data_IF_833522473464
#
_entry.id   IF_833522473464
#
_cell.length_a   1.000
_cell.length_b   1.000
_cell.length_c   1.000
_cell.angle_alpha   90.00
_cell.angle_beta   90.00
_cell.angle_gamma   90.00
#
_symmetry.space_group_name_H-M   'P 1'
#
loop_
_entity.id
_entity.type
_entity.pdbx_description
1 polymer ?
#
# COMPACT_ATOMS: atom_id res chain seq x y z
N UNK A 1 -22.92 9.96 -3.57
CA UNK A 1 -21.19 9.30 -3.82
C UNK A 1 -20.49 10.27 -2.25
N UNK A 2 -21.36 9.75 -1.20
CA UNK A 2 -20.41 10.60 0.29
C UNK A 2 -18.92 10.60 0.27
N UNK A 3 -18.41 11.78 0.14
CA UNK A 3 -17.16 12.48 0.50
C UNK A 3 -16.81 12.25 1.71
N UNK A 4 -15.98 11.52 1.67
CA UNK A 4 -14.93 10.78 2.87
C UNK A 4 -13.75 11.96 3.09
N UNK A 5 -14.40 12.92 3.93
CA UNK A 5 -13.18 14.28 4.41
C UNK A 5 -12.43 13.59 5.28
N UNK A 6 -11.19 13.12 4.88
CA UNK A 6 -9.77 12.92 6.24
C UNK A 6 -9.47 14.33 6.40
N UNK A 7 -9.30 14.80 7.79
CA UNK A 7 -8.30 15.42 7.93
C UNK A 7 -7.31 14.96 8.48
N UNK A 8 -6.54 14.49 7.84
CA UNK A 8 -4.89 14.10 8.28
C UNK A 8 -4.13 15.37 8.43
N UNK A 9 -3.57 15.47 10.19
CA UNK A 9 -2.34 16.41 10.21
C UNK A 9 -1.64 16.05 9.70
N UNK A 10 -0.54 17.13 9.33
CA UNK A 10 0.23 16.68 8.86
C UNK A 10 1.70 16.27 9.72
N UNK A 11 2.53 15.80 9.67
CA UNK A 11 3.81 15.53 10.76
C UNK A 11 4.21 16.83 10.67
N UNK A 12 5.21 17.47 9.55
CA UNK A 12 5.84 18.40 9.82
C UNK A 12 6.06 18.91 8.86
N UNK A 13 6.75 20.03 8.78
CA UNK A 13 7.25 20.85 7.30
C UNK A 13 9.04 20.88 7.18
N UNK A 14 9.55 21.38 6.33
CA UNK A 14 11.31 21.25 6.09
C UNK A 14 11.67 22.49 5.92
N UNK A 15 12.97 23.01 5.35
CA UNK A 15 13.28 23.98 4.87
C UNK A 15 12.72 24.36 3.85
N UNK A 16 12.46 23.49 2.73
CA UNK A 16 11.75 23.70 1.70
C UNK A 16 10.23 24.03 1.72
N UNK A 17 9.52 23.66 2.91
CA UNK A 17 8.51 23.78 3.50
C UNK A 17 7.49 22.33 2.70
N UNK A 18 8.43 21.58 2.08
CA UNK A 18 7.49 20.02 1.95
C UNK A 18 7.06 19.85 3.24
N UNK A 19 5.77 18.55 2.81
CA UNK A 19 4.73 18.49 3.90
C UNK A 19 5.09 17.00 4.14
N UNK A 20 4.86 16.34 5.07
CA UNK A 20 5.01 15.04 5.50
C UNK A 20 3.88 14.66 6.29
N UNK A 21 3.66 13.40 5.69
CA UNK A 21 1.85 13.00 5.40
C UNK A 21 2.62 11.35 6.35
N UNK A 22 2.13 10.99 7.28
CA UNK A 22 2.01 9.49 7.36
C UNK A 22 0.14 9.08 7.88
N UNK A 23 0.10 8.35 7.09
CA UNK A 23 -1.07 7.46 7.27
C UNK A 23 -1.22 5.85 7.82
N UNK A 24 -1.50 5.64 9.08
CA UNK A 24 -1.66 4.17 9.69
C UNK A 24 -2.10 3.37 8.56
N UNK A 25 -2.98 3.64 7.42
CA UNK A 25 -3.29 2.40 6.43
C UNK A 25 -2.20 1.88 5.46
N UNK A 26 -1.14 2.61 5.50
CA UNK A 26 -0.36 2.94 4.47
C UNK A 26 0.99 2.24 4.43
N UNK A 27 1.42 2.68 6.10
CA UNK A 27 2.60 2.54 6.68
C UNK A 27 3.79 3.36 6.08
N UNK A 28 3.46 4.02 5.05
CA UNK A 28 4.45 5.20 4.13
C UNK A 28 4.23 6.30 4.79
N UNK A 29 5.73 6.99 4.47
CA UNK A 29 5.94 8.39 4.78
C UNK A 29 5.31 9.15 3.37
N UNK A 30 4.88 10.24 3.24
CA UNK A 30 4.45 10.78 2.18
C UNK A 30 5.21 12.11 1.73
N UNK A 31 5.88 12.74 1.18
CA UNK A 31 5.86 13.76 1.41
C UNK A 31 5.43 14.77 -0.36
N UNK A 32 4.91 16.08 0.28
CA UNK A 32 4.11 16.55 -0.47
C UNK A 32 4.87 17.95 -0.66
N UNK A 33 5.96 17.72 -2.45
CA UNK A 33 6.52 19.14 -2.29
C UNK A 33 5.43 20.39 -2.53
N UNK A 34 6.17 21.63 -1.96
CA UNK A 34 5.37 22.61 -2.02
C UNK A 34 5.52 23.42 -3.52
N UNK A 35 6.87 23.31 -4.25
CA UNK A 35 7.12 24.09 -5.30
C UNK A 35 6.53 23.03 -6.03
N UNK A 36 6.90 21.93 -6.25
CA UNK A 36 6.01 20.76 -7.26
C UNK A 36 4.75 20.15 -7.27
N UNK A 37 4.44 19.95 -7.57
CA UNK A 37 2.79 19.42 -7.54
C UNK A 37 3.29 17.94 -7.43
N UNK A 38 3.56 17.31 -7.25
CA UNK A 38 4.14 15.46 -7.13
C UNK A 38 4.76 15.61 -5.22
N UNK A 39 4.41 14.22 -6.24
CA UNK A 39 4.38 13.59 -4.02
C UNK A 39 5.50 12.59 -4.33
N UNK A 40 6.12 12.57 -3.60
CA UNK A 40 7.26 11.38 -2.90
C UNK A 40 6.96 10.43 -1.73
N UNK A 41 7.22 9.32 -1.50
CA UNK A 41 6.83 8.47 -0.55
C UNK A 41 8.30 7.72 -0.11
N UNK A 42 8.15 7.34 0.94
CA UNK A 42 9.27 6.51 1.35
C UNK A 42 8.70 5.12 1.67
N UNK A 43 9.30 3.90 1.48
CA UNK A 43 8.65 2.84 1.79
C UNK A 43 9.60 1.66 2.71
N UNK A 44 11.19 2.29 2.85
CA UNK A 44 11.68 1.25 3.13
C UNK A 44 12.18 1.89 5.10
N UNK A 45 12.45 0.74 5.88
CA UNK A 45 12.87 1.35 6.99
C UNK A 45 14.60 2.23 6.77
N UNK A 46 15.46 1.62 5.52
CA UNK A 46 16.37 2.59 5.74
C UNK A 46 16.33 3.76 4.87
N UNK A 47 15.09 3.98 4.16
CA UNK A 47 15.14 5.06 3.49
C UNK A 47 14.22 6.35 4.65
N UNK A 48 13.27 5.97 5.76
CA UNK A 48 13.18 6.48 6.85
C UNK A 48 14.35 7.09 8.00
N UNK A 49 15.53 6.04 7.77
CA UNK A 49 16.50 6.45 8.94
C UNK A 49 17.60 7.35 7.80
N UNK A 50 17.80 7.13 6.67
CA UNK A 50 18.45 8.37 6.07
C UNK A 50 17.47 9.59 6.46
N UNK A 51 15.92 9.84 6.11
CA UNK A 51 15.28 10.83 6.26
C UNK A 51 15.57 11.40 7.66
N UNK A 52 15.61 10.40 8.61
CA UNK A 52 16.34 11.12 9.82
C UNK A 52 17.55 11.47 10.42
N UNK A 53 18.20 10.98 9.39
CA UNK A 53 19.41 11.46 9.21
C UNK A 53 20.17 12.50 8.49
N UNK A 54 19.28 12.92 7.89
CA UNK A 54 19.34 13.86 6.73
C UNK A 54 18.86 15.08 7.18
N UNK A 55 17.64 15.46 7.98
CA UNK A 55 17.23 16.30 8.88
C UNK A 55 18.34 16.92 9.33
N UNK A 56 18.37 18.64 9.79
CA UNK A 56 18.92 19.49 10.11
C UNK A 56 18.27 19.83 11.36
N UNK A 57 19.07 19.44 12.58
CA UNK A 57 18.71 19.18 14.05
C UNK A 57 18.65 20.83 14.72
N UNK A 58 19.22 21.74 13.98
CA UNK A 58 19.65 22.95 14.25
C UNK A 58 18.14 23.99 13.95
N UNK A 59 17.68 23.96 13.08
CA UNK A 59 16.27 24.49 12.44
C UNK A 59 15.04 24.58 13.12
N UNK A 60 14.43 25.36 13.67
CA UNK A 60 13.09 24.51 14.03
C UNK A 60 12.43 23.73 13.39
N UNK A 61 11.63 24.14 12.54
CA UNK A 61 10.94 23.34 11.61
C UNK A 61 11.30 21.51 11.27
N UNK A 62 12.46 21.71 10.94
CA UNK A 62 13.42 20.54 10.90
C UNK A 62 13.49 19.63 12.13
N UNK A 63 14.00 20.48 13.21
CA UNK A 63 13.91 19.83 14.78
C UNK A 63 12.75 19.20 15.36
N UNK A 64 10.97 20.14 14.58
CA UNK A 64 9.86 19.35 15.42
C UNK A 64 9.23 18.37 14.13
N UNK A 65 9.82 18.19 12.73
CA UNK A 65 9.63 17.14 11.67
C UNK A 65 10.09 15.88 12.92
N UNK A 66 11.57 16.24 13.28
CA UNK A 66 12.61 15.16 13.61
C UNK A 66 11.99 14.59 14.60
N UNK A 67 11.89 15.38 15.72
CA UNK A 67 10.68 14.99 16.58
C UNK A 67 9.47 14.36 16.64
N UNK A 68 9.07 14.16 15.91
CA UNK A 68 7.17 13.76 14.97
C UNK A 68 7.50 12.69 14.68
N UNK A 69 9.00 12.60 13.92
CA UNK A 69 9.02 10.96 13.27
C UNK A 69 9.93 10.42 14.16
N UNK A 70 10.27 10.88 14.92
CA UNK A 70 11.01 9.80 16.55
C UNK A 70 9.47 9.27 17.13
N UNK A 71 8.73 9.97 17.82
CA UNK A 71 8.00 9.57 18.28
C UNK A 71 6.86 8.75 18.00
N UNK A 72 6.53 8.68 16.01
CA UNK A 72 5.81 7.73 15.51
C UNK A 72 6.83 6.38 14.93
N UNK A 73 8.02 6.35 14.93
CA UNK A 73 8.71 5.57 14.06
C UNK A 73 8.64 4.22 14.66
N UNK A 74 8.16 3.53 15.44
CA UNK A 74 7.86 2.34 15.79
C UNK A 74 7.07 1.77 15.26
N UNK A 75 5.89 3.02 15.34
CA UNK A 75 5.25 2.86 14.99
C UNK A 75 4.74 2.76 13.24
N UNK A 76 5.92 3.50 12.82
CA UNK A 76 5.63 3.45 10.94
C UNK A 76 6.55 1.98 10.89
N UNK A 77 7.55 1.87 11.31
CA UNK A 77 8.56 0.82 11.00
C UNK A 77 7.50 -0.68 11.19
N UNK A 78 6.69 -0.65 12.38
CA UNK A 78 5.48 -2.25 12.18
C UNK A 78 4.71 -1.76 11.24
N UNK A 79 4.11 -0.90 11.00
CA UNK A 79 3.39 -0.41 9.92
C UNK A 79 3.53 -1.01 8.79
N UNK A 80 4.90 -0.86 8.06
CA UNK A 80 5.98 -1.36 6.77
C UNK A 80 6.28 -2.47 6.89
N UNK A 81 6.48 -3.13 7.94
CA UNK A 81 7.06 -4.53 8.06
C UNK A 81 5.69 -5.32 7.96
N UNK A 82 4.67 -5.27 8.43
CA UNK A 82 2.81 -5.60 8.26
C UNK A 82 2.88 -5.66 6.83
N UNK A 83 2.82 -4.49 6.05
CA UNK A 83 2.51 -4.34 4.56
C UNK A 83 3.53 -5.21 4.28
N UNK A 84 4.99 -5.31 4.13
CA UNK A 84 5.57 -6.29 3.06
C UNK A 84 5.49 -7.63 3.58
N UNK A 85 5.37 -7.92 4.74
CA UNK A 85 4.91 -9.16 4.87
C UNK A 85 3.19 -9.60 4.16
N UNK A 86 2.48 -8.59 3.98
CA UNK A 86 1.40 -8.37 3.57
C UNK A 86 0.89 -8.85 1.73
N UNK A 87 2.18 -8.08 1.65
CA UNK A 87 2.25 -8.03 0.38
C UNK A 87 2.81 -9.36 -0.52
N UNK A 88 3.80 -9.86 0.32
CA UNK A 88 4.98 -11.09 0.06
C UNK A 88 3.72 -12.71 0.10
N UNK A 89 2.74 -12.36 1.06
CA UNK A 89 1.73 -13.31 1.36
C UNK A 89 0.85 -12.86 -0.04
N UNK A 90 0.15 -12.26 -0.30
CA UNK A 90 -0.85 -12.03 -1.32
C UNK A 90 0.27 -12.50 -2.58
N UNK A 91 1.44 -12.47 -2.92
CA UNK A 91 2.14 -12.88 -3.91
C UNK A 91 2.02 -14.52 -3.99
N UNK A 92 2.48 -14.60 -3.07
CA UNK A 92 2.65 -16.16 -2.53
C UNK A 92 1.14 -16.82 -3.23
N UNK A 93 0.03 -16.20 -2.38
CA UNK A 93 -1.05 -16.49 -3.02
C UNK A 93 -1.57 -16.68 -4.45
N UNK A 94 -0.74 -15.55 -5.11
CA UNK A 94 -1.46 -15.25 -6.48
C UNK A 94 -0.59 -16.35 -7.20
N UNK A 95 0.32 -16.84 -6.58
CA UNK A 95 1.36 -17.89 -7.60
C UNK A 95 1.47 -18.98 -6.99
N UNK A 96 0.76 -18.94 -6.26
CA UNK A 96 0.31 -20.69 -5.80
C UNK A 96 -0.90 -21.40 -6.72
N UNK A 97 -2.11 -19.79 -6.57
CA UNK A 97 -3.37 -20.07 -7.62
C UNK A 97 -2.83 -20.46 -9.29
N UNK A 98 -1.33 -19.77 -9.51
CA UNK A 98 -1.05 -19.70 -10.96
C UNK A 98 -0.39 -21.22 -10.90
N UNK A 99 -0.03 -21.74 -10.64
CA UNK A 99 0.37 -22.78 -9.97
C UNK A 99 -0.60 -24.34 -10.07
N UNK A 100 -1.72 -23.65 -9.30
CA UNK A 100 -3.02 -24.90 -9.88
C UNK A 100 -3.54 -24.83 -11.05
N UNK A 101 -3.38 -25.97 -12.14
CA UNK A 101 -3.71 -25.61 -13.51
C UNK A 101 -4.82 -25.19 -14.02
N UNK A 102 -4.62 -24.12 -15.05
CA UNK A 102 -5.65 -23.92 -15.72
C UNK A 102 -6.78 -24.12 -16.50
N UNK A 103 -6.88 -25.94 -16.34
CA UNK A 103 -7.70 -26.55 -17.18
C UNK A 103 -9.07 -26.92 -16.49
N UNK A 104 -9.99 -26.30 -15.84
CA UNK A 104 -10.70 -26.24 -14.78
C UNK A 104 -10.75 -24.84 -14.63
N UNK A 105 -10.90 -23.97 -15.11
CA UNK A 105 -11.76 -22.39 -14.69
C UNK A 105 -13.41 -22.96 -15.38
N UNK A 106 -14.11 -23.77 -14.13
CA UNK A 106 -15.49 -22.86 -14.06
C UNK A 106 -15.73 -21.32 -14.11
N UNK A 107 -16.21 -20.62 -14.87
CA UNK A 107 -16.25 -19.71 -14.91
C UNK A 107 -17.55 -19.06 -13.53
N UNK A 108 -16.69 -18.32 -12.63
CA UNK A 108 -17.20 -17.65 -11.51
C UNK A 108 -18.49 -17.70 -11.28
N UNK A 109 -19.28 -17.47 -12.22
CA UNK A 109 -20.37 -17.73 -12.47
C UNK A 109 -20.89 -18.72 -12.83
N UNK A 110 -20.74 -20.05 -12.74
CA UNK A 110 -21.37 -21.28 -13.20
C UNK A 110 -20.84 -22.32 -12.31
N UNK A 111 -22.61 -22.71 -11.25
CA UNK A 111 -22.31 -24.12 -10.73
C UNK A 111 -21.51 -25.33 -11.24
N UNK A 112 -20.98 -25.95 -10.58
CA UNK A 112 -20.06 -26.96 -11.29
C UNK A 112 -21.18 -28.26 -11.13
N UNK A 113 -22.31 -28.03 -10.10
CA UNK A 113 -23.10 -29.08 -10.35
C UNK A 113 -24.20 -29.03 -11.07
N UNK A 114 -24.33 -27.80 -12.21
CA UNK A 114 -25.37 -27.69 -13.10
C UNK A 114 -24.71 -27.97 -14.37
N UNK A 115 -23.89 -28.29 -14.64
CA UNK A 115 -22.93 -28.56 -16.09
C UNK A 115 -23.62 -29.48 -16.58
N UNK A 116 -24.05 -30.42 -15.90
CA UNK A 116 -25.25 -31.45 -16.68
C UNK A 116 -26.49 -31.09 -17.57
N UNK A 117 -26.72 -29.86 -17.26
CA UNK A 117 -28.41 -29.05 -17.98
C UNK A 117 -27.89 -28.97 -18.92
N UNK A 118 -26.56 -28.14 -19.50
CA UNK A 118 -25.87 -27.82 -20.72
C UNK A 118 -25.78 -28.81 -21.75
N UNK A 119 -25.73 -30.27 -21.48
CA UNK A 119 -25.01 -31.35 -22.27
C UNK A 119 -26.17 -31.72 -23.50
N UNK A 120 -26.42 -31.47 -24.50
CA UNK A 120 -26.61 -31.64 -25.61
C UNK A 120 -25.99 -32.68 -26.43
N UNK A 121 -26.97 -33.60 -26.71
CA UNK A 121 -26.32 -34.72 -27.60
C UNK A 121 -26.47 -34.34 -29.25
N UNK A 122 -25.39 -34.03 -29.82
CA UNK A 122 -25.48 -33.91 -31.13
C UNK A 122 -25.23 -34.91 -31.94
N UNK A 123 -25.83 -36.21 -31.56
CA UNK A 123 -25.22 -37.52 -32.63
C UNK A 123 -27.22 -38.00 -32.97
N UNK A 124 -27.64 -36.93 -32.84
CA UNK A 124 -29.10 -36.59 -33.31
C UNK A 124 -29.69 -35.47 -33.84
N UNK A 125 -28.84 -35.17 -35.02
CA UNK A 125 -29.62 -34.11 -35.96
C UNK A 125 -29.45 -34.57 -37.05
N UNK A 126 -30.30 -35.16 -38.04
CA UNK A 126 -30.83 -35.39 -39.39
C UNK A 126 -30.38 -34.62 -40.58
#
# INVERSE_FOLDING_TARGET
MEKIVIRPNPLGKDRDYNRYWWFRSNGRIFVEDSDSKEWGYYTSKEELDALMGSLNRKGERELSLHIQLENFYDRICSTLQKRTKDIAHNIEMEEAVVRRSTRVRAPLHENPASAFMRYVNKWKED
#
